data_IF_975377346166
#
_entry.id   IF_975377346166
#
_cell.length_a   1.000
_cell.length_b   1.000
_cell.length_c   1.000
_cell.angle_alpha   90.00
_cell.angle_beta   90.00
_cell.angle_gamma   90.00
#
_symmetry.space_group_name_H-M   'P 1'
#
loop_
_entity.id
_entity.type
_entity.pdbx_description
1 polymer ?
#
# COMPACT_ATOMS: atom_id res chain seq x y z
N UNK A 1 -0.85 2.81 -21.42
CA UNK A 1 -0.08 2.68 -20.33
C UNK A 1 -0.28 2.02 -19.76
N UNK A 2 0.65 1.23 -18.86
CA UNK A 2 0.85 -0.27 -18.79
C UNK A 2 -0.75 -0.10 -17.14
N UNK A 3 -0.91 -1.39 -17.23
CA UNK A 3 -2.05 -1.08 -16.00
C UNK A 3 -1.38 -0.90 -14.52
N UNK A 4 0.13 -1.28 -14.49
CA UNK A 4 0.62 -0.96 -13.36
C UNK A 4 1.14 0.97 -12.89
N UNK A 5 1.11 1.06 -13.94
CA UNK A 5 1.44 2.76 -13.99
C UNK A 5 0.32 3.77 -13.80
N UNK A 6 -0.67 3.23 -14.45
CA UNK A 6 -2.04 4.34 -13.76
C UNK A 6 -2.58 3.79 -12.36
N UNK A 7 -1.76 2.39 -11.59
CA UNK A 7 -2.03 2.16 -10.36
C UNK A 7 -1.25 3.23 -9.31
N UNK A 8 0.00 3.59 -9.71
CA UNK A 8 0.87 4.64 -9.65
C UNK A 8 0.31 6.07 -9.73
N UNK A 9 -0.21 6.02 -10.74
CA UNK A 9 -0.44 7.63 -11.01
C UNK A 9 -2.46 7.79 -9.99
N UNK A 10 -2.93 7.39 -9.88
CA UNK A 10 -4.47 7.10 -8.89
C UNK A 10 -4.16 7.26 -8.04
N UNK A 11 -3.02 7.26 -7.01
CA UNK A 11 -2.36 7.53 -5.93
C UNK A 11 -1.42 8.92 -5.55
N UNK A 12 -1.13 9.51 -6.97
CA UNK A 12 -0.38 10.74 -6.75
C UNK A 12 -1.78 11.98 -7.07
N UNK A 13 -2.85 11.51 -7.82
CA UNK A 13 -3.90 12.43 -8.58
C UNK A 13 -4.21 12.94 -6.94
N UNK A 14 -4.39 11.77 -6.14
CA UNK A 14 -5.42 12.58 -5.37
C UNK A 14 -4.36 13.45 -3.79
N UNK A 15 -2.98 13.23 -3.72
CA UNK A 15 -2.34 13.46 -3.19
C UNK A 15 -2.31 15.45 -3.28
N UNK A 16 -2.95 16.13 -2.07
CA UNK A 16 -3.37 17.28 -2.11
C UNK A 16 -1.75 18.07 -1.89
N UNK A 17 -1.51 19.17 -2.35
CA UNK A 17 -0.36 20.47 -2.36
C UNK A 17 0.27 19.78 -3.69
N UNK A 18 1.55 20.15 -3.58
CA UNK A 18 2.75 20.74 -5.00
C UNK A 18 3.33 19.29 -4.71
N UNK A 19 3.50 18.60 -5.90
CA UNK A 19 4.69 17.58 -5.95
C UNK A 19 6.42 18.74 -6.17
N UNK A 20 7.34 17.85 -6.00
CA UNK A 20 7.31 16.82 -5.33
C UNK A 20 6.86 15.81 -4.27
N UNK A 21 6.60 14.64 -3.99
CA UNK A 21 5.39 14.05 -2.62
C UNK A 21 6.75 13.29 -2.03
N UNK A 22 6.48 12.93 -0.92
CA UNK A 22 6.81 12.00 -0.27
C UNK A 22 6.17 10.75 0.04
N UNK A 23 6.69 9.96 -0.48
CA UNK A 23 6.10 8.48 -0.52
C UNK A 23 6.29 7.46 -0.33
N UNK A 24 5.69 6.69 1.07
CA UNK A 24 6.50 5.32 1.62
C UNK A 24 5.62 4.32 0.31
N UNK A 25 6.57 3.53 0.06
CA UNK A 25 6.29 2.04 -0.73
C UNK A 25 6.42 1.14 0.70
N UNK A 26 4.74 0.59 0.81
CA UNK A 26 5.08 -0.36 2.50
C UNK A 26 5.02 -1.55 1.71
N UNK A 27 5.95 -2.34 1.94
CA UNK A 27 6.23 -3.92 1.14
C UNK A 27 6.87 -3.91 -0.59
N UNK A 28 8.22 -3.09 -0.26
CA UNK A 28 8.19 -2.67 -1.77
C UNK A 28 9.09 -3.85 -2.10
N UNK A 29 9.55 -5.12 -1.76
CA UNK A 29 9.93 -5.86 -2.37
C UNK A 29 11.30 -5.24 -3.27
N UNK A 30 11.77 -6.18 -4.07
CA UNK A 30 13.08 -5.66 -4.64
C UNK A 30 13.24 -3.87 -5.10
N UNK A 31 12.00 -3.77 -4.93
CA UNK A 31 12.45 -1.49 -5.54
C UNK A 31 11.52 -1.30 -6.38
N UNK A 32 10.98 -1.98 -7.58
CA UNK A 32 10.32 -1.46 -8.41
C UNK A 32 9.45 -0.59 -8.48
N UNK A 33 8.74 -0.08 -8.07
CA UNK A 33 7.93 0.46 -7.78
C UNK A 33 8.54 1.48 -6.89
N UNK A 34 9.39 1.52 -5.88
CA UNK A 34 10.34 2.48 -5.46
C UNK A 34 11.19 3.25 -6.73
N UNK A 35 11.84 2.91 -7.52
CA UNK A 35 12.33 3.38 -8.62
C UNK A 35 11.38 4.38 -9.25
N UNK A 36 10.48 3.91 -9.40
CA UNK A 36 9.77 4.76 -10.39
C UNK A 36 9.18 5.36 -9.92
N UNK A 37 8.88 6.37 -8.56
CA UNK A 37 8.33 7.16 -7.72
C UNK A 37 9.56 7.93 -7.83
N UNK A 38 10.70 7.15 -7.60
CA UNK A 38 11.84 8.56 -7.67
C UNK A 38 12.04 9.03 -9.01
N UNK A 39 12.02 8.36 -10.22
CA UNK A 39 12.23 8.52 -11.28
C UNK A 39 11.23 9.73 -11.75
N UNK A 40 10.15 9.78 -11.56
CA UNK A 40 9.04 10.70 -11.47
C UNK A 40 9.51 11.73 -11.13
N UNK A 41 10.85 11.97 -10.06
CA UNK A 41 10.95 13.43 -8.65
C UNK A 41 10.61 13.30 -8.10
N UNK A 42 10.25 12.45 -7.07
CA UNK A 42 9.33 12.17 -5.85
C UNK A 42 10.49 11.91 -4.80
N UNK A 43 10.45 11.73 -3.70
CA UNK A 43 10.94 11.00 -2.50
C UNK A 43 10.65 10.15 -3.07
N UNK A 44 11.43 8.34 -2.55
CA UNK A 44 10.25 7.67 -2.26
C UNK A 44 11.33 6.94 -1.06
N UNK A 45 10.44 6.55 0.22
CA UNK A 45 11.39 5.60 0.95
C UNK A 45 10.32 4.08 1.18
N UNK A 46 11.45 3.52 1.18
CA UNK A 46 10.90 2.07 0.84
C UNK A 46 10.40 1.03 2.51
N UNK A 47 9.64 0.01 2.59
CA UNK A 47 9.46 -0.72 3.82
C UNK A 47 9.34 -1.89 3.42
N UNK A 48 10.63 -2.83 3.94
CA UNK A 48 10.44 -4.50 3.24
C UNK A 48 10.89 -5.28 4.24
N UNK A 49 10.43 -6.00 4.78
CA UNK A 49 10.68 -6.92 6.28
C UNK A 49 11.78 -7.98 5.71
N UNK A 50 11.88 -8.71 4.79
CA UNK A 50 13.13 -9.27 4.15
C UNK A 50 14.12 -8.34 4.10
N UNK A 51 15.34 -9.11 4.62
CA UNK A 51 16.27 -8.30 4.77
C UNK A 51 16.95 -8.43 3.17
N UNK A 52 16.95 -9.62 2.60
CA UNK A 52 17.17 -9.48 1.04
C UNK A 52 16.44 -8.66 -0.19
N UNK A 53 15.53 -8.49 -0.06
CA UNK A 53 14.97 -7.89 -0.68
C UNK A 53 15.32 -6.41 -0.39
N UNK A 54 14.78 -6.18 0.95
CA UNK A 54 15.43 -4.77 1.38
C UNK A 54 16.85 -4.02 0.78
N UNK A 55 17.93 -5.19 1.00
CA UNK A 55 18.92 -4.88 0.28
C UNK A 55 18.92 -4.66 -0.99
N UNK A 56 18.00 -5.46 -2.20
CA UNK A 56 17.93 -5.56 -3.51
C UNK A 56 17.56 -3.81 -3.65
N UNK A 57 16.41 -3.74 -3.14
CA UNK A 57 15.66 -2.64 -3.33
C UNK A 57 16.64 -1.30 -2.73
N UNK A 58 17.64 -1.17 -2.09
CA UNK A 58 18.51 -0.06 -1.76
C UNK A 58 19.09 0.46 -2.74
N UNK A 59 20.04 -1.02 -3.37
CA UNK A 59 20.74 -1.27 -4.54
C UNK A 59 20.30 -0.55 -5.88
N UNK A 60 18.80 -0.82 -5.97
CA UNK A 60 18.13 -0.90 -7.58
C UNK A 60 17.62 0.65 -7.46
N UNK A 61 16.99 1.48 -6.45
CA UNK A 61 16.44 2.09 -6.59
C UNK A 61 17.56 3.65 -6.25
N UNK A 62 18.19 3.30 -5.33
CA UNK A 62 19.25 3.99 -4.70
C UNK A 62 18.15 4.59 -3.45
N UNK A 63 16.95 4.63 -3.11
CA UNK A 63 16.33 4.89 -2.07
C UNK A 63 16.60 4.31 -0.95
N UNK A 64 15.82 5.37 0.11
CA UNK A 64 16.26 4.77 1.86
C UNK A 64 14.95 3.77 2.07
N UNK A 65 15.18 2.51 2.52
CA UNK A 65 13.99 0.86 2.86
C UNK A 65 14.64 1.08 4.33
N UNK A 66 13.38 0.68 5.14
CA UNK A 66 13.10 0.60 6.38
C UNK A 66 12.87 -0.71 6.38
N UNK A 67 14.16 -1.75 6.87
CA UNK A 67 13.71 -3.03 7.30
C UNK A 67 13.19 -3.31 8.70
N UNK A 68 11.78 -3.41 8.16
CA UNK A 68 11.03 -3.48 9.03
C UNK A 68 9.93 -4.64 8.82
N UNK A 69 9.07 -5.54 10.13
CA UNK A 69 8.15 -6.35 9.90
C UNK A 69 6.97 -5.17 10.14
N UNK A 70 6.00 -5.85 9.60
CA UNK A 70 4.39 -5.25 9.37
C UNK A 70 4.26 -5.41 11.01
N UNK A 71 4.37 -5.95 11.78
CA UNK A 71 3.66 -6.04 13.05
C UNK A 71 4.86 -5.62 14.06
N UNK A 72 5.78 -4.69 13.90
CA UNK A 72 6.79 -3.74 14.66
C UNK A 72 7.03 -2.73 14.13
N UNK A 73 5.74 -1.83 13.23
CA UNK A 73 6.70 -0.26 13.12
C UNK A 73 6.82 0.45 13.52
N UNK A 74 7.82 1.34 13.16
CA UNK A 74 8.59 2.46 13.87
C UNK A 74 8.34 3.73 12.50
N UNK A 75 7.49 4.14 11.93
CA UNK A 75 6.92 5.04 11.44
C UNK A 75 7.48 6.28 11.71
N UNK A 76 8.26 7.56 10.95
CA UNK A 76 8.23 8.71 11.45
C UNK A 76 6.66 8.97 11.70
N UNK A 77 6.46 10.32 12.34
CA UNK A 77 4.49 10.63 12.51
C UNK A 77 4.98 11.47 11.17
N UNK A 78 3.92 11.89 11.21
CA UNK A 78 3.43 13.03 9.77
C UNK A 78 4.39 13.23 8.79
N UNK A 79 5.21 12.26 7.92
CA UNK A 79 6.07 12.81 7.00
C UNK A 79 5.81 12.55 5.34
N UNK A 80 4.95 11.04 5.91
CA UNK A 80 4.40 10.72 4.23
C UNK A 80 3.39 11.76 3.60
N UNK A 81 3.23 12.22 2.02
CA UNK A 81 2.19 12.58 1.59
C UNK A 81 1.30 11.10 1.00
N UNK A 82 2.13 10.18 0.90
CA UNK A 82 1.12 9.22 0.30
C UNK A 82 2.11 7.55 0.73
N UNK A 83 1.15 6.51 1.25
CA UNK A 83 1.50 5.09 1.65
C UNK A 83 0.77 4.69 0.07
N UNK A 84 1.83 3.98 -0.53
CA UNK A 84 1.33 3.37 -1.45
C UNK A 84 1.55 1.67 -1.04
N UNK A 85 0.44 0.67 -0.93
CA UNK A 85 0.74 -0.78 -0.34
C UNK A 85 -0.14 -1.87 -1.11
N UNK A 86 0.76 -2.02 -2.71
CA UNK A 86 0.31 -2.82 -3.25
C UNK A 86 0.92 -4.07 -3.18
N UNK A 87 -0.23 -4.80 -3.10
CA UNK A 87 -0.20 -6.46 -3.00
C UNK A 87 0.42 -7.00 -1.50
N UNK A 88 0.36 -5.94 -0.25
CA UNK A 88 1.23 -6.09 1.01
C UNK A 88 0.00 -6.31 1.89
N UNK A 89 -0.71 -5.44 2.25
CA UNK A 89 -1.65 -4.90 3.60
C UNK A 89 -2.69 -6.57 3.95
N UNK A 90 -2.98 -6.97 2.43
CA UNK A 90 -3.51 -8.46 3.08
C UNK A 90 -2.70 -9.28 3.79
N UNK A 91 -1.58 -9.58 3.72
CA UNK A 91 -0.29 -10.26 4.40
C UNK A 91 -0.89 -9.93 6.16
N UNK A 92 -1.03 -8.73 6.67
CA UNK A 92 -1.37 -8.88 7.69
C UNK A 92 -2.73 -9.12 8.52
N UNK A 93 -2.64 -10.23 9.65
CA UNK A 93 -3.39 -10.47 10.80
C UNK A 93 -4.61 -9.45 10.54
N UNK A 94 -5.85 -9.91 10.61
CA UNK A 94 -7.04 -9.30 10.45
C UNK A 94 -7.23 -8.86 12.22
N UNK A 95 -6.58 -9.16 13.28
CA UNK A 95 -6.26 -8.87 14.24
C UNK A 95 -5.16 -7.57 14.39
N UNK A 96 -4.46 -7.59 13.51
CA UNK A 96 -3.33 -6.75 13.88
C UNK A 96 -3.70 -5.57 13.06
N UNK A 97 -4.36 -5.72 12.06
CA UNK A 97 -4.86 -4.68 10.82
C UNK A 97 -4.97 -3.59 11.05
N UNK A 98 -6.32 -3.47 12.18
CA UNK A 98 -6.47 -1.90 13.02
C UNK A 98 -5.22 -0.94 13.50
N UNK A 99 -4.58 -2.17 13.97
CA UNK A 99 -3.26 -0.82 14.67
C UNK A 99 -2.24 -0.50 13.58
N UNK A 100 -2.35 -1.24 12.68
CA UNK A 100 -1.21 -0.95 11.48
C UNK A 100 -1.65 -0.08 10.48
N UNK A 101 -2.85 -0.38 10.02
CA UNK A 101 -4.04 1.29 9.78
C UNK A 101 -3.80 2.51 10.57
N UNK A 102 -3.71 2.49 12.11
CA UNK A 102 -3.76 3.63 12.55
C UNK A 102 -2.06 3.88 12.58
N UNK A 103 -1.08 3.11 12.50
CA UNK A 103 0.46 3.44 12.38
C UNK A 103 0.71 4.15 11.32
N UNK A 104 -0.45 3.57 9.75
CA UNK A 104 0.05 4.32 8.70
C UNK A 104 -0.52 5.56 8.78
N UNK A 105 -1.27 5.64 8.94
CA UNK A 105 -2.36 7.03 9.16
C UNK A 105 -1.86 7.89 10.38
N UNK A 106 -1.00 7.68 11.12
CA UNK A 106 -0.23 8.62 12.29
C UNK A 106 1.06 8.96 11.31
N UNK A 107 1.78 8.29 10.55
CA UNK A 107 2.99 8.30 9.36
C UNK A 107 2.15 9.50 7.97
N UNK A 108 1.09 9.43 8.02
CA UNK A 108 0.70 10.57 6.50
C UNK A 108 0.31 12.02 7.06
N UNK A 109 0.59 12.95 6.48
CA UNK A 109 0.72 14.00 6.77
C UNK A 109 -1.01 14.37 6.98
N UNK A 110 -1.70 15.91 6.94
CA UNK A 110 -2.87 15.93 7.28
C UNK A 110 -3.08 16.25 5.15
N UNK A 111 -4.14 15.52 4.75
CA UNK A 111 -4.24 15.59 3.57
C UNK A 111 -3.60 14.48 2.36
N UNK A 112 -2.83 13.86 3.37
CA UNK A 112 -2.35 12.85 2.40
C UNK A 112 -3.07 11.18 2.56
N UNK A 113 -2.81 10.72 1.59
CA UNK A 113 -3.73 9.57 0.84
C UNK A 113 -2.39 7.87 1.35
N UNK A 114 -3.72 6.89 1.84
CA UNK A 114 -3.41 5.36 1.21
C UNK A 114 -3.90 4.59 0.19
N UNK A 115 -2.88 4.26 -0.48
CA UNK A 115 -3.68 3.54 -1.70
C UNK A 115 -3.04 1.68 -1.08
N UNK A 116 -4.32 1.20 -1.26
CA UNK A 116 -3.94 -0.39 -1.10
C UNK A 116 -4.72 -1.15 -2.62
N UNK A 117 -3.82 -2.31 -2.74
CA UNK A 117 -4.78 -3.30 -4.19
C UNK A 117 -4.40 -4.94 -3.42
N UNK A 118 -5.78 -5.58 -3.01
CA UNK A 118 -5.64 -6.57 -2.58
C UNK A 118 -6.57 -7.60 -3.31
N UNK A 119 -5.85 -8.88 -3.03
CA UNK A 119 -6.65 -9.81 -3.38
C UNK A 119 -7.95 -9.77 -2.45
N UNK A 120 -9.47 -10.33 -3.81
CA UNK A 120 -10.19 -10.04 -2.84
C UNK A 120 -10.92 -11.44 -2.73
N UNK A 121 -11.70 -11.63 -1.18
CA UNK A 121 -12.03 -12.78 -1.31
C UNK A 121 -13.36 -12.56 -0.38
N UNK A 122 -14.32 -13.86 0.33
CA UNK A 122 -15.45 -13.74 1.27
C UNK A 122 -14.65 -13.82 3.08
N UNK A 123 -13.56 -12.82 2.65
CA UNK A 123 -13.34 -12.64 4.15
C UNK A 123 -12.57 -13.56 5.09
N UNK A 124 -11.78 -14.77 4.03
CA UNK A 124 -11.33 -15.94 4.51
C UNK A 124 -9.56 -15.41 4.93
N UNK A 125 -9.47 -15.93 6.04
CA UNK A 125 -8.22 -15.54 6.78
C UNK A 125 -7.13 -17.24 6.85
N UNK A 126 -6.05 -16.94 6.90
CA UNK A 126 -5.31 -18.35 6.19
C UNK A 126 -3.67 -18.25 6.07
N UNK A 127 -3.80 -19.37 6.23
CA UNK A 127 -2.24 -19.58 4.95
C UNK A 127 -2.55 -20.51 3.69
N UNK A 128 -1.93 -19.95 2.81
CA UNK A 128 -2.35 -20.50 1.44
C UNK A 128 -0.95 -20.88 0.35
N UNK A 129 -0.50 -21.83 0.52
CA UNK A 129 0.97 -21.43 -0.31
C UNK A 129 2.00 -21.17 -0.03
N UNK A 130 1.61 -21.23 1.77
CA UNK A 130 3.34 -20.55 2.47
C UNK A 130 3.39 -19.25 2.90
N UNK A 131 2.08 -18.80 2.40
CA UNK A 131 1.70 -17.21 2.84
C UNK A 131 0.61 -17.27 3.50
N UNK A 132 0.73 -16.28 4.36
CA UNK A 132 -0.48 -15.94 5.49
C UNK A 132 -1.29 -14.54 4.75
N UNK A 133 -2.39 -14.32 4.71
CA UNK A 133 -2.92 -13.55 3.48
C UNK A 133 -4.39 -13.78 4.30
N UNK A 134 -5.14 -12.62 4.38
CA UNK A 134 -6.87 -12.48 4.65
C UNK A 134 -7.24 -11.33 3.55
N UNK A 135 -8.11 -12.14 2.65
CA UNK A 135 -8.97 -11.79 1.45
C UNK A 135 -10.33 -10.74 1.21
N UNK A 136 -10.05 -9.36 2.47
CA UNK A 136 -11.43 -9.15 2.59
C UNK A 136 -12.13 -8.71 1.05
N UNK A 137 -13.70 -8.53 1.59
CA UNK A 137 -14.07 -8.50 0.65
C UNK A 137 -14.28 -6.65 0.74
N UNK A 138 -14.90 -5.65 0.15
CA UNK A 138 -15.15 -4.74 -0.22
C UNK A 138 -15.37 -4.04 1.15
N UNK A 139 -16.74 -3.85 1.12
CA UNK A 139 -17.57 -4.02 2.77
C UNK A 139 -16.53 -3.73 4.07
N UNK A 140 -15.86 -5.58 4.05
CA UNK A 140 -15.25 -5.27 5.40
C UNK A 140 -13.54 -4.69 5.63
N UNK A 141 -13.17 -4.45 3.81
CA UNK A 141 -11.78 -3.87 3.56
C UNK A 141 -12.19 -1.76 4.11
N UNK A 142 -13.68 -1.38 3.55
CA UNK A 142 -13.90 -0.30 3.98
C UNK A 142 -14.35 -0.08 5.40
N UNK A 143 -14.70 -0.91 6.31
CA UNK A 143 -14.84 -0.95 7.45
C UNK A 143 -13.27 -0.92 8.42
N UNK A 144 -12.48 -1.60 8.06
CA UNK A 144 -11.22 -1.62 8.09
C UNK A 144 -10.70 -0.11 8.28
N UNK A 145 -10.61 0.45 7.31
CA UNK A 145 -10.56 1.89 6.65
C UNK A 145 -11.16 3.05 7.99
N UNK A 146 -12.28 2.96 7.74
CA UNK A 146 -13.09 4.08 8.27
C UNK A 146 -12.74 3.82 9.89
N UNK A 147 -12.83 2.42 9.86
CA UNK A 147 -12.14 2.39 11.83
C UNK A 147 -11.07 2.85 12.11
N UNK A 148 -10.21 3.50 11.13
CA UNK A 148 -8.66 4.22 11.60
C UNK A 148 -8.58 5.45 10.67
N UNK A 149 -10.07 5.68 10.96
CA UNK A 149 -9.79 7.26 10.62
C UNK A 149 -9.68 7.90 9.11
N UNK A 150 -10.03 6.83 8.10
CA UNK A 150 -9.52 7.20 6.88
C UNK A 150 -10.86 7.44 5.94
N UNK A 151 -10.91 7.84 4.86
CA UNK A 151 -12.33 8.40 3.96
C UNK A 151 -11.90 7.99 2.84
N UNK A 152 -12.93 6.71 2.00
CA UNK A 152 -13.18 6.52 0.86
C UNK A 152 -12.55 7.79 0.15
N UNK A 153 -11.65 7.64 -1.02
CA UNK A 153 -11.98 8.81 -2.32
C UNK A 153 -11.92 8.10 -3.63
N UNK A 154 -11.63 6.65 -3.92
CA UNK A 154 -11.96 6.02 -4.98
C UNK A 154 -11.88 4.57 -4.47
N UNK A 155 -12.31 3.51 -5.55
CA UNK A 155 -12.11 2.11 -5.25
C UNK A 155 -12.45 1.55 -6.95
N UNK A 156 -11.93 0.76 -7.40
CA UNK A 156 -12.27 -0.15 -8.75
C UNK A 156 -11.72 -1.82 -8.46
N UNK A 157 -11.91 -2.25 -9.17
CA UNK A 157 -11.65 -3.74 -9.21
C UNK A 157 -10.73 -4.13 -10.21
N UNK A 158 -9.70 -4.75 -10.48
CA UNK A 158 -9.02 -5.41 -11.17
C UNK A 158 -8.95 -6.41 -11.39
N UNK A 159 -8.79 -7.19 -12.85
CA UNK A 159 -8.52 -6.17 -14.25
C UNK A 159 -9.70 -5.16 -14.37
N UNK A 160 -9.82 -4.39 -15.25
CA UNK A 160 -10.49 -3.18 -15.84
C UNK A 160 -12.00 -4.19 -17.12
N UNK A 161 -12.97 -3.92 -16.73
CA UNK A 161 -13.50 -4.36 -18.02
C UNK A 161 -14.25 -5.62 -18.50
N UNK A 162 -14.08 -6.09 -17.56
CA UNK A 162 -14.29 -7.82 -17.08
C UNK A 162 -15.57 -7.85 -16.04
N UNK A 163 -16.27 -9.30 -16.17
CA UNK A 163 -17.18 -9.36 -15.30
C UNK A 163 -16.99 -9.76 -13.49
N UNK A 164 -17.48 -8.90 -12.22
CA UNK A 164 -16.76 -9.15 -11.37
C UNK A 164 -16.14 -9.87 -10.87
N UNK A 165 -16.83 -11.36 -11.23
CA UNK A 165 -16.31 -12.61 -11.17
C UNK A 165 -14.65 -12.98 -11.38
N UNK A 166 -14.63 -11.86 -12.41
CA UNK A 166 -13.32 -12.51 -12.93
C UNK A 166 -12.77 -10.68 -12.59
N UNK A 167 -12.69 -10.16 -12.07
CA UNK A 167 -11.81 -9.31 -11.26
C UNK A 167 -11.24 -9.35 -9.50
N UNK A 168 -10.16 -10.03 -9.69
CA UNK A 168 -9.98 -10.90 -8.45
C UNK A 168 -9.15 -10.06 -7.49
N UNK A 169 -9.04 -8.94 -7.70
CA UNK A 169 -8.51 -7.65 -7.23
C UNK A 169 -9.16 -6.46 -6.68
N UNK A 170 -9.06 -5.74 -5.35
CA UNK A 170 -9.82 -4.80 -5.03
C UNK A 170 -8.51 -3.51 -4.69
N UNK A 171 -8.88 -2.80 -5.30
CA UNK A 171 -8.15 -1.19 -5.36
C UNK A 171 -8.78 -0.21 -4.66
N UNK A 172 -7.93 0.43 -4.01
CA UNK A 172 -8.58 1.83 -3.36
C UNK A 172 -7.50 2.60 -2.80
N UNK A 173 -8.53 4.09 -2.70
CA UNK A 173 -7.69 5.24 -2.30
C UNK A 173 -8.34 5.79 -1.06
N UNK A 174 -7.94 6.22 0.05
CA UNK A 174 -8.43 6.47 1.39
C UNK A 174 -7.27 7.88 1.34
#
# INVERSE_FOLDING_TARGET
>A
SSPHADQLRRVLKHIEGASPFIILDFGCGPGRDLKVFKDLGHEAVGLEGSARFAAMAREYSGCEVLQQDFLKLDLPPARFDGVFANASLFHVPGRELPRVLRELHASLKPGGVLFSSNPRGANEEGWNRGRYGVYHDLEAWRRYLEAADFIELEHYFRPPGLPLDQQPWLASVW
#
